data_IF_998451224841
#
_entry.id   IF_998451224841
#
_cell.length_a   1.000
_cell.length_b   1.000
_cell.length_c   1.000
_cell.angle_alpha   90.00
_cell.angle_beta   90.00
_cell.angle_gamma   90.00
#
_symmetry.space_group_name_H-M   'P 1'
#
loop_
_entity.id
_entity.type
_entity.pdbx_description
1 polymer ?
#
# COMPACT_ATOMS: atom_id res chain seq x y z
N UNK A 1 64.09 -13.87 -28.44
CA UNK A 1 62.71 -13.83 -28.89
C UNK A 1 61.90 -15.47 -28.86
N UNK A 2 61.28 -15.36 -28.40
CA UNK A 2 59.88 -15.21 -28.34
C UNK A 2 59.42 -15.72 -27.38
N UNK A 3 58.66 -14.63 -26.89
CA UNK A 3 57.63 -15.06 -25.52
C UNK A 3 56.42 -15.98 -25.71
N UNK A 4 56.01 -16.92 -25.00
CA UNK A 4 54.51 -17.66 -24.72
C UNK A 4 53.84 -17.16 -23.30
N UNK A 5 52.69 -16.26 -23.71
CA UNK A 5 52.30 -15.36 -22.37
C UNK A 5 50.81 -16.59 -21.95
N UNK A 6 50.60 -17.63 -21.31
CA UNK A 6 49.55 -18.17 -20.78
C UNK A 6 49.03 -17.15 -20.17
N UNK A 7 48.16 -16.97 -20.43
CA UNK A 7 47.01 -15.92 -20.15
C UNK A 7 46.23 -16.34 -19.37
N UNK A 8 45.60 -16.03 -17.98
CA UNK A 8 44.73 -17.22 -17.30
C UNK A 8 43.33 -16.74 -17.65
N UNK A 9 42.42 -18.04 -17.80
CA UNK A 9 41.43 -18.36 -18.29
C UNK A 9 40.29 -17.30 -17.85
N UNK A 10 39.46 -16.87 -18.71
CA UNK A 10 38.07 -15.94 -18.48
C UNK A 10 37.33 -17.09 -18.14
N UNK A 11 37.55 -16.90 -16.72
CA UNK A 11 36.60 -17.34 -15.47
C UNK A 11 35.05 -16.49 -15.99
N UNK A 12 34.06 -17.67 -16.00
CA UNK A 12 32.67 -17.44 -16.15
C UNK A 12 32.26 -16.98 -14.77
N UNK A 13 32.24 -15.94 -14.63
CA UNK A 13 31.10 -15.17 -13.48
C UNK A 13 29.99 -15.46 -13.72
N UNK A 14 30.04 -16.70 -13.44
CA UNK A 14 28.26 -17.31 -13.30
C UNK A 14 27.85 -16.41 -12.62
N UNK A 15 26.49 -14.81 -13.88
CA UNK A 15 25.27 -14.50 -13.15
C UNK A 15 25.27 -15.01 -11.50
N UNK A 16 24.82 -14.48 -10.63
CA UNK A 16 24.40 -14.49 -9.74
C UNK A 16 22.85 -14.26 -10.26
N UNK A 17 21.78 -14.99 -10.32
CA UNK A 17 20.58 -14.59 -10.91
C UNK A 17 19.86 -13.16 -10.28
N UNK A 18 20.10 -12.64 -11.09
CA UNK A 18 19.27 -11.21 -10.77
C UNK A 18 17.98 -11.16 -10.33
N UNK A 19 17.70 -10.84 -8.97
CA UNK A 19 16.36 -11.47 -7.89
C UNK A 19 15.72 -10.27 -8.76
N UNK A 20 14.40 -10.65 -8.84
CA UNK A 20 13.56 -10.33 -9.82
C UNK A 20 12.12 -9.62 -8.65
N UNK A 21 11.88 -8.33 -8.14
CA UNK A 21 11.08 -8.35 -7.03
C UNK A 21 9.91 -8.38 -7.33
N UNK A 22 9.05 -9.34 -6.41
CA UNK A 22 7.40 -9.57 -6.63
C UNK A 22 7.09 -8.45 -6.19
N UNK A 23 6.17 -7.85 -6.66
CA UNK A 23 5.45 -6.45 -6.38
C UNK A 23 3.92 -6.70 -6.08
N UNK A 24 3.29 -6.46 -5.11
CA UNK A 24 1.94 -6.61 -4.83
C UNK A 24 1.10 -5.85 -5.75
N UNK A 25 1.24 -3.96 -5.10
CA UNK A 25 0.67 -3.18 -5.40
C UNK A 25 1.43 -1.83 -5.54
N UNK A 26 1.01 -1.18 -6.26
CA UNK A 26 1.29 -0.01 -5.85
C UNK A 26 0.55 1.19 -5.47
N UNK A 27 0.11 1.50 -4.06
CA UNK A 27 -0.47 2.77 -3.53
C UNK A 27 -0.69 3.90 -3.59
N UNK A 28 -1.34 4.90 -4.51
CA UNK A 28 -2.07 5.98 -4.84
C UNK A 28 -3.25 6.32 -3.82
N UNK A 29 -2.34 7.17 -2.69
CA UNK A 29 -3.16 7.57 -1.80
C UNK A 29 -3.68 8.84 -1.80
N UNK A 30 -4.72 9.05 -0.87
CA UNK A 30 -5.35 10.58 -0.70
C UNK A 30 -6.25 11.19 -2.21
N UNK A 31 -6.75 10.23 -3.29
CA UNK A 31 -7.58 10.77 -4.15
C UNK A 31 -8.97 11.23 -3.32
N UNK A 32 -9.54 12.32 -3.95
CA UNK A 32 -10.36 13.30 -3.76
C UNK A 32 -10.92 13.82 -4.81
N UNK A 33 -11.80 14.41 -4.78
CA UNK A 33 -12.91 15.19 -5.66
C UNK A 33 -12.31 16.33 -6.67
N UNK A 34 -10.78 16.18 -6.53
CA UNK A 34 -10.41 16.77 -7.81
C UNK A 34 -10.10 15.85 -9.08
N UNK A 35 -10.21 14.80 -8.75
CA UNK A 35 -10.22 13.81 -9.98
C UNK A 35 -11.85 13.40 -9.89
N UNK A 36 -11.80 12.89 -11.28
CA UNK A 36 -13.25 12.37 -11.45
C UNK A 36 -12.69 10.18 -11.87
N UNK A 37 -14.14 10.44 -11.14
CA UNK A 37 -13.36 8.46 -11.04
C UNK A 37 -13.70 7.69 -12.13
N UNK A 38 -14.19 8.50 -13.02
CA UNK A 38 -13.62 7.96 -14.39
C UNK A 38 -12.33 7.74 -15.20
N UNK A 39 -11.74 8.50 -14.60
CA UNK A 39 -10.46 8.43 -14.77
C UNK A 39 -9.27 7.38 -13.80
N UNK A 40 -10.01 7.14 -12.62
CA UNK A 40 -9.53 6.35 -11.92
C UNK A 40 -9.51 4.67 -12.08
N UNK A 41 -11.33 4.34 -12.94
CA UNK A 41 -11.15 3.67 -13.62
C UNK A 41 -10.16 3.19 -14.63
N UNK A 42 -10.05 4.22 -15.60
CA UNK A 42 -9.16 3.97 -16.82
C UNK A 42 -7.85 3.94 -16.67
N UNK A 43 -7.27 4.83 -15.57
CA UNK A 43 -5.64 4.42 -15.59
C UNK A 43 -5.95 2.86 -14.81
N UNK A 44 -6.68 2.34 -14.10
CA UNK A 44 -6.46 0.83 -13.21
C UNK A 44 -6.71 -0.21 -14.39
N UNK A 45 -7.77 0.27 -15.25
CA UNK A 45 -7.70 -1.28 -16.05
C UNK A 45 -6.94 -1.25 -17.40
N UNK A 46 -6.72 -0.09 -17.57
CA UNK A 46 -5.49 0.38 -19.11
C UNK A 46 -4.38 0.04 -18.71
N UNK A 47 -4.10 0.59 -17.70
CA UNK A 47 -2.52 1.01 -17.22
C UNK A 47 -2.01 -0.02 -16.10
N UNK A 48 -3.14 -0.09 -14.93
CA UNK A 48 -1.95 -0.39 -13.91
C UNK A 48 -3.54 -1.09 -13.13
N UNK A 49 -3.35 -2.35 -13.61
CA UNK A 49 -4.27 -3.05 -12.96
C UNK A 49 -4.19 -3.63 -10.92
N UNK A 50 -3.41 -3.55 -11.09
CA UNK A 50 -2.38 -3.44 -9.95
C UNK A 50 -1.79 -2.55 -8.86
N UNK A 51 -2.70 -0.98 -9.48
CA UNK A 51 -2.80 0.21 -8.75
C UNK A 51 -3.89 0.19 -7.64
N UNK A 52 -3.85 0.15 -6.62
CA UNK A 52 -4.72 0.52 -5.32
C UNK A 52 -4.35 2.20 -4.70
N UNK A 53 -6.12 2.50 -4.72
CA UNK A 53 -6.26 4.00 -4.82
C UNK A 53 -7.01 4.25 -3.47
N UNK A 54 -6.23 4.71 -2.01
CA UNK A 54 -5.98 4.80 -1.38
C UNK A 54 -7.11 6.40 -0.75
N UNK A 55 -8.19 5.83 -0.05
CA UNK A 55 -9.00 7.10 0.29
C UNK A 55 -8.47 7.38 1.94
N UNK A 56 -8.53 8.84 2.82
CA UNK A 56 -8.37 9.09 3.57
C UNK A 56 -9.89 9.39 4.28
N UNK A 57 -9.80 9.20 5.68
CA UNK A 57 -11.48 9.26 6.32
C UNK A 57 -11.08 9.84 7.11
N UNK A 58 -11.36 11.39 7.40
CA UNK A 58 -11.13 12.13 8.67
C UNK A 58 -12.21 13.00 8.66
N UNK A 59 -13.58 12.64 9.25
CA UNK A 59 -14.51 13.55 9.51
C UNK A 59 -14.53 14.85 9.79
N UNK A 60 -13.99 15.32 10.36
CA UNK A 60 -13.68 16.77 10.85
C UNK A 60 -13.27 17.85 9.63
N UNK A 61 -12.55 16.91 8.48
CA UNK A 61 -11.19 17.50 7.06
C UNK A 61 -12.33 16.79 5.99
N UNK A 62 -13.37 16.30 5.52
CA UNK A 62 -14.52 16.20 4.91
C UNK A 62 -14.98 17.07 3.85
N UNK A 63 -14.38 16.74 2.38
CA UNK A 63 -14.27 17.99 1.94
C UNK A 63 -13.59 18.75 1.48
N UNK A 64 -12.79 18.58 2.57
CA UNK A 64 -11.00 19.48 1.75
C UNK A 64 -9.88 18.52 1.09
N UNK A 65 -9.39 19.05 0.83
CA UNK A 65 -7.93 18.23 -0.14
C UNK A 65 -7.80 16.98 0.68
N UNK A 66 -7.48 16.21 0.02
CA UNK A 66 -7.24 14.09 0.75
C UNK A 66 -8.21 13.87 1.48
N UNK A 67 -8.85 14.44 1.61
CA UNK A 67 -10.24 14.38 2.61
C UNK A 67 -11.63 14.50 1.72
N UNK A 68 -11.88 13.58 1.01
CA UNK A 68 -12.76 13.43 0.18
C UNK A 68 -14.25 13.27 1.31
N UNK A 69 -15.29 14.13 0.33
CA UNK A 69 -16.55 13.78 1.34
C UNK A 69 -16.88 12.52 1.28
N UNK A 70 -17.86 11.90 1.94
CA UNK A 70 -18.60 10.64 1.83
C UNK A 70 -19.83 10.70 1.06
N UNK A 71 -20.37 12.10 0.42
CA UNK A 71 -20.91 12.36 -0.74
C UNK A 71 -20.52 11.60 -1.94
N UNK A 72 -19.41 11.96 -1.98
CA UNK A 72 -18.84 11.94 -3.43
C UNK A 72 -17.70 10.42 -3.83
N UNK A 73 -17.43 9.81 -2.10
CA UNK A 73 -16.71 8.63 -2.03
C UNK A 73 -18.06 7.53 -2.49
N UNK A 74 -19.39 7.82 -1.97
CA UNK A 74 -20.74 6.77 -2.16
C UNK A 74 -21.40 6.94 -3.10
N UNK A 75 -21.46 8.56 -3.56
CA UNK A 75 -22.35 8.70 -4.83
C UNK A 75 -21.60 8.99 -6.37
N UNK A 76 -20.30 9.28 -6.25
CA UNK A 76 -19.62 9.05 -7.64
C UNK A 76 -18.20 7.92 -7.60
N UNK A 77 -17.20 7.74 -6.50
CA UNK A 77 -16.01 6.52 -6.69
C UNK A 77 -16.85 5.51 -6.69
N UNK A 78 -17.34 4.84 -5.50
CA UNK A 78 -17.77 3.48 -5.37
C UNK A 78 -18.85 2.96 -6.68
N UNK A 79 -19.75 3.99 -7.08
CA UNK A 79 -20.33 3.69 -7.40
C UNK A 79 -20.03 3.29 -9.30
N UNK A 80 -19.38 4.27 -9.87
CA UNK A 80 -18.73 4.11 -10.71
C UNK A 80 -17.61 3.04 -10.38
N UNK A 81 -17.04 2.62 -9.83
CA UNK A 81 -15.75 1.66 -9.61
C UNK A 81 -16.70 -0.01 -9.63
N UNK A 82 -17.60 0.10 -8.85
CA UNK A 82 -18.27 -0.75 -8.48
C UNK A 82 -19.20 -1.53 -9.75
N UNK A 83 -19.34 -0.56 -10.92
CA UNK A 83 -19.97 -0.59 -11.81
C UNK A 83 -18.98 -0.81 -12.99
N UNK A 84 -17.60 -0.84 -12.85
CA UNK A 84 -16.11 -1.03 -13.50
C UNK A 84 -16.02 -2.42 -12.74
N UNK A 85 -15.97 -2.95 -12.06
CA UNK A 85 -15.91 -4.53 -11.38
C UNK A 85 -16.81 -5.23 -11.86
N UNK A 86 -17.94 -5.15 -11.59
CA UNK A 86 -18.92 -5.99 -12.07
C UNK A 86 -18.79 -6.21 -13.63
N UNK A 87 -18.61 -5.24 -14.78
CA UNK A 87 -18.71 -5.51 -16.01
C UNK A 87 -17.55 -7.04 -16.30
N UNK A 88 -16.29 -6.88 -15.67
CA UNK A 88 -15.39 -7.99 -15.85
C UNK A 88 -15.34 -9.10 -15.13
N UNK A 89 -16.78 -9.07 -14.65
CA UNK A 89 -16.60 -10.23 -13.33
C UNK A 89 -15.47 -10.45 -11.87
N UNK A 90 -13.96 -9.86 -12.28
CA UNK A 90 -12.92 -9.50 -11.55
C UNK A 90 -12.63 -8.39 -10.94
N UNK A 91 -12.31 -8.06 -9.83
CA UNK A 91 -12.07 -6.37 -9.41
C UNK A 91 -11.01 -6.21 -10.52
N UNK A 92 -11.29 -5.17 -10.96
CA UNK A 92 -9.95 -4.09 -11.65
C UNK A 92 -9.71 -3.02 -10.92
N UNK A 93 -10.66 -2.23 -10.49
CA UNK A 93 -10.12 -1.15 -9.65
C UNK A 93 -10.16 -1.47 -7.70
N UNK A 94 -9.14 -1.06 -7.62
CA UNK A 94 -8.38 -1.92 -5.87
C UNK A 94 -8.78 -0.32 -5.11
N UNK A 95 -9.44 -0.26 -3.71
CA UNK A 95 -9.76 0.67 -2.68
C UNK A 95 -8.82 0.45 -2.03
N UNK A 96 -8.00 1.16 -1.02
CA UNK A 96 -8.23 0.52 0.70
C UNK A 96 -8.26 2.20 1.12
N UNK A 97 -9.23 1.62 2.06
CA UNK A 97 -9.18 2.50 3.04
C UNK A 97 -8.20 3.19 4.14
N UNK A 98 -7.77 4.61 4.78
CA UNK A 98 -6.97 5.01 5.35
C UNK A 98 -7.86 5.30 6.39
N UNK A 99 -8.18 5.30 7.98
CA UNK A 99 -8.92 5.64 8.65
C UNK A 99 -7.86 6.32 9.68
N UNK A 100 -8.29 7.85 10.23
CA UNK A 100 -7.86 8.75 10.87
C UNK A 100 -8.75 9.13 11.96
N UNK A 101 -8.13 9.75 12.75
CA UNK A 101 -8.92 10.63 14.26
C UNK A 101 -9.87 9.59 14.31
N UNK A 102 -11.19 9.95 14.58
CA UNK A 102 -12.56 9.60 15.36
C UNK A 102 -12.77 8.36 14.15
N UNK A 103 -12.20 7.99 13.02
CA UNK A 103 -12.44 6.63 12.30
C UNK A 103 -11.59 6.04 12.52
N UNK A 104 -10.20 5.98 13.10
CA UNK A 104 -9.28 4.78 13.84
C UNK A 104 -9.74 4.83 15.05
N UNK A 105 -10.10 6.15 15.92
CA UNK A 105 -10.96 5.79 17.17
C UNK A 105 -11.61 4.58 17.38
N UNK A 106 -12.95 4.72 16.75
CA UNK A 106 -14.04 3.74 16.12
C UNK A 106 -13.26 2.52 16.65
N UNK A 107 -12.70 2.12 15.44
CA UNK A 107 -11.38 1.04 15.60
C UNK A 107 -11.12 0.56 16.76
N UNK A 108 -10.24 1.62 17.24
CA UNK A 108 -9.88 1.25 18.75
C UNK A 108 -10.15 1.30 19.76
N UNK A 109 -11.50 1.62 19.72
CA UNK A 109 -13.10 1.18 20.80
C UNK A 109 -13.60 -0.13 20.56
N UNK A 110 -13.22 -0.86 19.64
CA UNK A 110 -14.06 -2.16 19.32
C UNK A 110 -15.24 -1.75 18.21
N UNK A 111 -15.40 -0.75 17.96
CA UNK A 111 -16.19 -0.50 16.51
C UNK A 111 -16.06 -0.43 15.25
N UNK A 112 -16.61 -1.65 14.52
CA UNK A 112 -16.23 -2.02 13.13
C UNK A 112 -17.44 -1.62 11.88
N UNK A 113 -18.57 -0.84 12.46
CA UNK A 113 -19.65 -0.82 11.86
C UNK A 113 -19.06 0.47 10.86
N UNK A 114 -18.04 1.38 10.88
CA UNK A 114 -17.55 2.35 9.63
C UNK A 114 -16.89 1.32 8.89
N UNK A 115 -16.21 -0.02 9.21
CA UNK A 115 -15.36 -0.31 7.80
C UNK A 115 -16.09 -1.42 7.14
N UNK A 116 -16.87 -2.33 8.20
CA UNK A 116 -18.07 -2.37 7.25
C UNK A 116 -19.25 -2.22 6.25
N UNK A 117 -19.10 -0.67 6.36
CA UNK A 117 -20.14 0.02 5.34
C UNK A 117 -18.74 0.02 3.94
N UNK A 118 -17.50 0.47 4.52
CA UNK A 118 -16.80 0.73 3.46
C UNK A 118 -16.36 -1.40 2.73
N UNK A 119 -16.39 -1.96 3.25
CA UNK A 119 -16.35 -3.05 2.78
C UNK A 119 -17.54 -3.60 1.97
N UNK A 120 -18.81 -3.08 2.20
CA UNK A 120 -19.93 -2.98 1.35
C UNK A 120 -19.70 -2.01 0.58
N UNK A 121 -19.29 -1.18 0.07
CA UNK A 121 -18.57 -0.11 -0.67
C UNK A 121 -17.55 -0.88 -1.53
N UNK A 122 -16.79 -1.49 -1.09
CA UNK A 122 -16.00 -2.53 -2.06
C UNK A 122 -14.41 -2.39 -1.85
N UNK A 123 -14.23 -1.68 -0.60
CA UNK A 123 -12.85 -1.32 -0.23
C UNK A 123 -12.64 -3.01 0.41
N UNK A 124 -11.51 -3.55 0.40
CA UNK A 124 -10.51 -4.60 0.93
C UNK A 124 -8.90 -4.97 1.92
N UNK A 125 -8.83 -3.11 1.56
CA UNK A 125 -8.18 -3.28 2.73
C UNK A 125 -8.61 -1.94 3.08
N UNK A 126 -7.93 -1.83 4.54
CA UNK A 126 -8.02 -0.72 6.13
C UNK A 126 -6.94 -0.74 6.46
N UNK A 127 -6.56 0.83 6.79
CA UNK A 127 -4.82 0.85 7.49
C UNK A 127 -6.22 1.90 8.70
N UNK A 128 -5.26 1.28 9.89
CA UNK A 128 -5.89 1.95 11.36
C UNK A 128 -3.88 2.89 11.20
N UNK A 129 -4.34 4.24 11.47
CA UNK A 129 -3.33 5.40 11.56
C UNK A 129 -3.74 5.49 13.07
N UNK A 130 -3.10 5.09 14.03
CA UNK A 130 -2.98 5.22 15.42
C UNK A 130 -1.97 6.03 15.90
N UNK A 131 -1.66 7.22 15.07
CA UNK A 131 -0.48 8.33 15.68
C UNK A 131 -1.12 9.84 15.75
N UNK A 132 -0.57 10.56 16.52
CA UNK A 132 -0.74 11.64 17.17
C UNK A 132 -0.86 12.27 15.67
N UNK A 133 0.08 12.47 14.85
CA UNK A 133 0.04 13.13 13.20
C UNK A 133 -1.27 13.19 12.99
N UNK A 134 -2.05 11.86 13.03
CA UNK A 134 -3.48 11.50 12.40
C UNK A 134 -4.44 12.02 13.13
N UNK A 135 -3.95 12.89 14.18
CA UNK A 135 -5.06 13.06 15.37
C UNK A 135 -6.14 11.86 16.06
N UNK A 136 -5.25 10.90 16.39
CA UNK A 136 -5.51 10.00 17.05
C UNK A 136 -4.92 9.85 18.66
N UNK A 137 -5.43 9.80 19.91
CA UNK A 137 -4.83 9.61 21.36
C UNK A 137 -4.13 8.32 21.07
N UNK A 138 -2.74 8.08 21.30
CA UNK A 138 -1.95 7.23 20.84
C UNK A 138 -1.16 7.08 22.07
N UNK A 139 -1.92 7.45 22.83
CA UNK A 139 -1.07 7.45 25.05
C UNK A 139 -1.61 6.11 25.31
N UNK A 140 -2.47 5.46 24.52
CA UNK A 140 -3.01 4.21 25.48
C UNK A 140 -3.33 2.98 24.69
N UNK A 141 -2.49 2.82 23.87
CA UNK A 141 -2.76 1.76 22.51
C UNK A 141 -2.45 0.16 22.92
N UNK A 142 -1.80 -0.11 24.05
CA UNK A 142 -1.77 -1.22 24.78
C UNK A 142 -3.15 -1.85 25.23
N UNK A 143 -3.99 -0.66 25.90
CA UNK A 143 -5.05 -1.28 26.51
C UNK A 143 -6.73 -1.12 24.72
N UNK A 144 -6.14 -1.15 23.64
CA UNK A 144 -6.72 -1.41 22.72
C UNK A 144 -6.61 -2.26 22.18
N UNK A 145 -5.45 -2.80 22.17
CA UNK A 145 -5.34 -4.54 21.75
C UNK A 145 -6.62 -5.16 21.40
N UNK A 146 -7.31 -5.82 22.54
CA UNK A 146 -8.43 -6.56 22.29
C UNK A 146 -9.28 -6.15 21.78
N UNK A 147 -9.88 -4.79 21.62
CA UNK A 147 -10.42 -4.43 20.66
C UNK A 147 -10.27 -4.00 19.26
N UNK A 148 -9.08 -3.79 19.15
CA UNK A 148 -8.75 -3.94 17.45
C UNK A 148 -8.90 -5.51 16.91
N UNK A 149 -8.44 -6.41 17.89
CA UNK A 149 -8.73 -8.17 17.74
C UNK A 149 -9.75 -8.07 17.41
N UNK A 150 -10.88 -7.99 17.97
CA UNK A 150 -12.72 -7.84 17.81
C UNK A 150 -12.74 -7.63 16.77
N UNK A 151 -12.39 -6.23 16.40
CA UNK A 151 -12.71 -5.82 14.89
C UNK A 151 -12.06 -6.65 13.62
N UNK A 152 -10.53 -6.83 13.56
CA UNK A 152 -10.16 -7.89 12.74
C UNK A 152 -10.73 -9.28 12.62
N UNK A 153 -11.31 -9.84 13.44
CA UNK A 153 -12.26 -11.13 13.62
C UNK A 153 -13.58 -11.14 13.37
N UNK A 154 -14.14 -9.88 13.39
CA UNK A 154 -15.59 -9.69 12.76
C UNK A 154 -15.86 -9.60 11.01
N UNK A 155 -14.49 -9.58 10.63
CA UNK A 155 -14.43 -9.05 8.93
C UNK A 155 -13.25 -9.35 8.75
N UNK A 156 -13.12 -11.14 8.27
CA UNK A 156 -11.98 -12.09 7.84
C UNK A 156 -11.46 -11.79 6.49
N UNK A 157 -12.82 -10.95 5.71
CA UNK A 157 -12.42 -11.12 4.03
C UNK A 157 -12.14 -9.41 4.15
N UNK A 158 -11.48 -8.80 4.91
CA UNK A 158 -11.04 -7.30 5.06
C UNK A 158 -9.39 -7.67 5.73
N UNK A 159 -8.82 -7.00 4.56
CA UNK A 159 -7.17 -6.74 5.04
C UNK A 159 -6.78 -5.94 5.88
N UNK A 160 -6.37 -5.87 7.23
CA UNK A 160 -5.87 -4.65 8.15
C UNK A 160 -4.46 -4.65 8.14
N UNK A 161 -4.53 -3.68 7.57
CA UNK A 161 -3.19 -2.89 7.53
C UNK A 161 -2.65 -2.08 8.72
N UNK A 162 -1.96 -2.67 9.39
CA UNK A 162 -1.39 -2.05 10.40
C UNK A 162 -0.06 -0.87 10.78
N UNK A 163 -0.32 0.10 10.86
CA UNK A 163 1.14 1.14 10.91
C UNK A 163 2.04 0.91 11.73
N UNK A 164 3.06 0.85 11.11
CA UNK A 164 4.42 0.06 12.00
C UNK A 164 5.40 1.34 11.93
N UNK A 165 5.44 1.72 13.19
CA UNK A 165 6.06 2.66 13.79
C UNK A 165 6.50 2.68 15.60
N UNK A 166 7.69 3.39 16.10
CA UNK A 166 7.87 3.63 17.08
C UNK A 166 6.75 4.00 18.44
N UNK A 167 5.53 4.95 17.46
CA UNK A 167 4.28 5.11 18.50
C UNK A 167 3.50 3.91 18.41
N UNK A 168 2.97 3.44 17.40
CA UNK A 168 2.11 3.00 17.06
C UNK A 168 2.90 0.74 17.65
N UNK A 169 3.63 1.00 18.18
CA UNK A 169 4.38 -0.28 18.99
C UNK A 169 3.38 -0.89 19.96
N UNK A 170 2.78 0.01 20.93
CA UNK A 170 2.19 -0.94 21.91
C UNK A 170 1.01 -1.44 21.42
N UNK A 171 0.52 -1.08 19.93
CA UNK A 171 -0.71 -1.62 19.35
C UNK A 171 -0.10 -3.11 18.37
N UNK A 172 0.76 -2.51 17.87
CA UNK A 172 1.57 -3.63 16.48
C UNK A 172 1.95 -5.07 17.24
N UNK A 173 2.62 -4.80 18.01
CA UNK A 173 4.01 -5.69 18.83
C UNK A 173 2.80 -7.01 19.38
N UNK A 174 1.92 -6.54 19.83
CA UNK A 174 0.65 -7.29 20.74
C UNK A 174 0.29 -8.20 19.92
N UNK A 175 -0.52 -7.71 19.00
CA UNK A 175 -0.93 -7.79 17.57
C UNK A 175 -0.89 -8.91 16.99
N UNK A 176 0.82 -8.41 16.78
CA UNK A 176 1.77 -10.17 15.56
C UNK A 176 1.61 -10.75 16.62
N UNK A 177 1.72 -10.79 17.85
CA UNK A 177 1.96 -12.11 18.77
C UNK A 177 0.92 -12.70 18.84
N UNK A 178 -0.42 -12.61 18.51
CA UNK A 178 -1.67 -13.29 18.39
C UNK A 178 -1.70 -13.85 17.30
N UNK A 179 -1.50 -14.91 16.73
CA UNK A 179 -1.32 -15.94 15.56
C UNK A 179 -2.26 -16.39 15.00
N UNK A 180 -3.68 -16.08 16.06
CA UNK A 180 -4.60 -16.81 15.54
C UNK A 180 -5.45 -15.09 14.57
N UNK A 181 -4.97 -14.09 14.56
CA UNK A 181 -5.09 -12.53 13.46
C UNK A 181 -4.81 -12.49 13.02
N UNK A 182 -3.41 -13.44 12.53
CA UNK A 182 -2.62 -12.81 11.17
C UNK A 182 -2.69 -12.95 10.24
N UNK A 183 -4.06 -13.64 9.60
CA UNK A 183 -4.40 -14.21 8.28
C UNK A 183 -5.01 -13.16 7.45
N UNK A 184 -5.35 -12.06 8.07
CA UNK A 184 -5.79 -11.39 7.37
C UNK A 184 -5.19 -9.97 7.72
N UNK A 185 -4.00 -9.73 8.44
CA UNK A 185 -3.50 -8.69 8.87
C UNK A 185 -2.05 -8.55 7.65
N UNK A 186 -1.57 -7.15 7.60
CA UNK A 186 -0.43 -6.73 7.15
C UNK A 186 0.23 -5.22 7.41
N UNK A 187 1.47 -5.27 7.50
CA UNK A 187 1.76 -4.26 8.11
C UNK A 187 2.71 -2.52 6.78
N UNK A 188 2.40 -1.60 7.64
CA UNK A 188 3.02 -0.43 6.66
C UNK A 188 4.32 -0.20 7.50
N UNK A 189 5.20 -0.07 6.83
CA UNK A 189 6.21 0.83 7.27
C UNK A 189 5.93 2.12 7.28
N UNK A 190 6.05 2.89 8.01
CA UNK A 190 5.52 4.11 7.49
C UNK A 190 6.30 5.01 9.15
N UNK A 191 7.56 5.90 9.13
CA UNK A 191 8.32 6.27 9.87
C UNK A 191 8.17 7.48 9.51
N UNK A 192 7.48 8.12 8.47
CA UNK A 192 6.94 9.23 8.19
C UNK A 192 5.73 10.13 8.76
N UNK A 193 4.88 9.01 9.44
CA UNK A 193 3.26 8.99 9.37
C UNK A 193 2.93 10.22 8.90
N UNK A 194 3.17 9.83 7.36
CA UNK A 194 2.53 10.50 6.49
C UNK A 194 3.08 11.94 6.20
N UNK A 195 4.20 12.56 6.57
CA UNK A 195 5.05 13.75 6.46
C UNK A 195 5.58 13.64 5.29
N UNK A 196 5.87 12.77 4.41
CA UNK A 196 6.72 12.31 3.25
C UNK A 196 8.19 12.61 3.30
N UNK A 197 8.80 12.11 4.71
CA UNK A 197 9.91 12.00 5.03
C UNK A 197 10.47 10.45 4.02
N UNK A 198 11.74 11.22 3.21
CA UNK A 198 12.09 9.83 2.12
C UNK A 198 12.83 8.96 3.07
N UNK A 199 12.56 7.78 3.19
CA UNK A 199 13.22 6.00 3.77
C UNK A 199 14.43 6.23 3.41
N UNK A 200 15.63 5.71 3.57
CA UNK A 200 17.26 5.28 3.36
C UNK A 200 17.33 3.67 3.77
N UNK A 201 16.24 3.19 4.80
CA UNK A 201 16.46 1.68 4.75
C UNK A 201 14.95 1.14 4.51
N UNK A 202 14.91 0.06 4.22
CA UNK A 202 13.69 -0.95 4.11
C UNK A 202 13.93 -2.24 4.74
N UNK A 203 13.53 -2.05 5.60
CA UNK A 203 13.19 -3.67 6.31
C UNK A 203 13.15 -4.54 5.76
N UNK A 204 13.75 -6.03 6.40
CA UNK A 204 13.14 -6.92 5.66
C UNK A 204 12.02 -7.41 5.66
N UNK A 205 10.99 -8.12 5.36
CA UNK A 205 9.87 -8.64 5.04
C UNK A 205 9.58 -9.54 6.56
N UNK A 206 10.63 -10.40 6.38
CA UNK A 206 10.62 -11.58 8.08
C UNK A 206 10.69 -10.63 8.71
N UNK A 207 10.85 -9.33 9.08
CA UNK A 207 10.85 -8.30 10.27
C UNK A 207 8.96 -8.27 10.46
N UNK A 208 8.21 -8.47 9.32
CA UNK A 208 6.68 -8.63 9.53
C UNK A 208 6.19 -9.87 10.48
N UNK A 209 7.23 -10.66 10.44
CA UNK A 209 6.78 -12.52 11.17
C UNK A 209 6.34 -12.91 10.20
N UNK A 210 6.95 -12.58 8.97
CA UNK A 210 6.20 -13.55 7.28
C UNK A 210 4.11 -13.07 7.31
N UNK A 211 3.96 -11.75 7.58
CA UNK A 211 2.82 -11.39 6.72
C UNK A 211 3.19 -10.71 5.66
N UNK A 212 2.27 -10.17 5.04
CA UNK A 212 2.67 -9.06 3.83
C UNK A 212 3.06 -8.02 4.13
N UNK A 213 3.74 -7.34 3.70
CA UNK A 213 4.44 -5.42 4.14
C UNK A 213 4.45 -4.82 3.10
N UNK A 214 4.08 -3.25 3.80
CA UNK A 214 4.36 -2.43 2.34
C UNK A 214 5.29 -1.02 3.18
N UNK A 215 6.06 -0.53 1.82
CA UNK A 215 6.73 0.56 2.52
C UNK A 215 5.79 1.94 1.87
N UNK A 216 6.07 3.20 3.24
CA UNK A 216 6.00 4.18 2.75
C UNK A 216 6.84 5.23 3.15
N UNK A 217 6.30 6.46 3.08
CA UNK A 217 7.00 7.68 2.99
C UNK A 217 8.12 8.46 2.21
N UNK A 218 8.14 9.52 1.51
CA UNK A 218 8.37 10.44 0.77
C UNK A 218 8.49 9.39 -0.70
N UNK A 219 8.23 8.14 -1.08
CA UNK A 219 7.53 7.98 -1.91
C UNK A 219 7.13 8.71 -3.29
N UNK A 220 8.05 8.62 -4.58
CA UNK A 220 6.88 9.25 -5.54
C UNK A 220 7.66 9.14 -6.98
N UNK A 221 7.29 9.55 -7.78
CA UNK A 221 8.00 9.87 -9.09
C UNK A 221 9.31 9.97 -9.20
N UNK A 222 9.90 11.11 -8.28
CA UNK A 222 11.36 10.92 -8.72
C UNK A 222 12.22 9.80 -7.51
N UNK A 223 11.76 9.05 -7.48
CA UNK A 223 12.87 8.17 -6.47
C UNK A 223 11.97 6.70 -6.41
N UNK A 224 10.97 6.16 -7.13
CA UNK A 224 10.28 5.30 -6.85
C UNK A 224 11.62 4.14 -7.25
N UNK A 225 11.86 3.86 -8.84
CA UNK A 225 12.97 2.79 -9.01
C UNK A 225 13.66 3.15 -7.63
N UNK A 226 14.84 3.92 -7.47
CA UNK A 226 15.69 3.72 -6.13
C UNK A 226 14.93 2.64 -5.27
N UNK A 227 13.67 3.17 -4.92
CA UNK A 227 12.98 2.56 -3.34
C UNK A 227 12.93 0.94 -4.21
N UNK A 228 12.49 0.48 -5.04
CA UNK A 228 12.33 -0.56 -5.70
C UNK A 228 13.67 -1.24 -5.47
N UNK A 229 14.09 -1.47 -6.60
CA UNK A 229 16.11 -1.59 -5.89
C UNK A 229 16.51 -1.49 -4.27
N UNK A 230 15.95 -0.80 -3.40
CA UNK A 230 16.30 -1.15 -2.34
C UNK A 230 15.47 -1.87 -1.82
N UNK A 231 14.73 -2.08 -1.65
CA UNK A 231 13.86 -3.05 -1.82
C UNK A 231 14.21 -4.61 -1.83
N UNK A 232 14.14 -4.90 -2.94
CA UNK A 232 14.75 -5.61 -3.48
C UNK A 232 16.34 -6.58 -3.29
N UNK A 233 17.16 -5.41 -2.95
CA UNK A 233 18.86 -5.40 -2.50
C UNK A 233 18.16 -5.88 -0.80
N UNK A 234 17.13 -5.87 0.07
CA UNK A 234 17.15 -5.74 1.11
C UNK A 234 16.53 -7.50 1.29
N UNK A 235 15.76 -7.98 0.30
CA UNK A 235 14.78 -8.93 0.56
C UNK A 235 15.42 -10.75 -0.60
N UNK A 236 16.76 -10.43 -0.69
CA UNK A 236 17.22 -11.10 -1.98
C UNK A 236 17.20 -12.50 -1.76
N UNK A 237 17.05 -12.86 -0.29
CA UNK A 237 17.20 -14.31 -0.14
C UNK A 237 15.58 -15.23 0.20
N UNK A 238 14.52 -14.01 0.34
CA UNK A 238 12.81 -14.44 0.53
C UNK A 238 12.02 -14.75 -1.07
N UNK A 239 12.69 -14.64 -1.85
CA UNK A 239 11.70 -14.58 -3.07
C UNK A 239 12.05 -15.39 -4.07
N UNK A 240 12.99 -16.35 -3.97
CA UNK A 240 13.57 -17.54 -4.59
C UNK A 240 12.81 -18.56 -4.78
N UNK A 241 10.97 -18.63 -3.74
CA UNK A 241 10.33 -19.90 -3.48
C UNK A 241 9.04 -19.00 -3.89
N UNK A 242 8.36 -20.11 -5.13
CA UNK A 242 6.99 -19.82 -5.56
C UNK A 242 6.22 -19.75 -4.53
N UNK A 243 5.90 -20.15 -3.59
CA UNK A 243 5.64 -19.90 -2.17
C UNK A 243 5.46 -18.42 -1.75
N UNK A 244 6.41 -17.69 -2.38
CA UNK A 244 6.81 -16.48 -1.92
C UNK A 244 5.87 -15.22 -1.93
N UNK A 245 4.64 -15.28 -3.58
CA UNK A 245 3.84 -14.38 -4.02
C UNK A 245 3.35 -13.65 -2.84
N UNK A 246 2.59 -14.73 -1.63
CA UNK A 246 1.70 -13.88 -0.85
C UNK A 246 2.28 -12.98 0.09
N UNK A 247 4.10 -13.09 0.30
CA UNK A 247 4.87 -11.82 1.12
C UNK A 247 5.50 -10.75 0.18
N UNK A 248 4.74 -10.66 -1.25
CA UNK A 248 5.04 -9.83 -1.94
C UNK A 248 4.94 -8.47 -1.44
N UNK A 249 5.97 -7.32 -1.41
CA UNK A 249 5.16 -6.51 -1.00
C UNK A 249 4.71 -5.65 -2.04
N UNK A 250 4.29 -4.15 -0.65
CA UNK A 250 3.92 -3.11 -1.84
C UNK A 250 4.01 -1.91 -1.24
N UNK A 251 4.26 -0.70 -1.96
CA UNK A 251 4.48 0.52 -1.78
C UNK A 251 3.68 1.73 -1.79
N UNK A 252 3.48 2.82 -0.67
CA UNK A 252 2.34 3.57 -0.63
C UNK A 252 2.80 5.13 -1.11
N UNK A 253 2.14 5.85 -1.31
CA UNK A 253 2.76 7.26 -1.59
C UNK A 253 1.25 8.36 -1.52
N UNK A 254 1.30 9.09 -0.89
CA UNK A 254 -0.15 10.07 -0.46
C UNK A 254 0.97 11.08 -0.95
N UNK A 255 1.90 12.18 -0.37
CA UNK A 255 2.25 13.80 -0.46
C UNK A 255 2.73 13.89 -1.48
N UNK A 256 3.61 12.96 -2.06
CA UNK A 256 4.35 13.34 -3.25
C UNK A 256 3.53 13.37 -5.00
N UNK A 257 2.09 12.06 -4.74
CA UNK A 257 1.18 12.59 -5.84
C UNK A 257 0.39 14.15 -5.78
N UNK A 258 0.43 14.69 -4.35
CA UNK A 258 -0.17 16.37 -4.72
C UNK A 258 0.48 17.32 -5.46
N UNK A 259 -0.40 18.14 -5.84
CA UNK A 259 0.31 19.56 -6.76
C UNK A 259 -0.59 20.43 -6.43
N UNK A 260 -0.13 21.82 -6.99
CA UNK A 260 -1.03 22.87 -6.73
C UNK A 260 -1.58 23.24 -8.18
N UNK A 261 -3.17 23.40 -8.11
CA UNK A 261 -3.78 24.08 -8.96
C UNK A 261 -3.46 25.83 -9.57
N UNK A 262 -3.91 26.30 -10.87
CA UNK A 262 -3.57 27.44 -11.27
C UNK A 262 -4.17 28.13 -9.91
N UNK A 263 -5.11 27.87 -8.96
CA UNK A 263 -5.44 28.56 -8.00
C UNK A 263 -4.94 28.43 -6.57
N UNK A 264 -3.47 27.78 -6.73
CA UNK A 264 -2.76 27.30 -5.49
C UNK A 264 -3.51 26.44 -4.61
N UNK A 265 -5.03 25.92 -4.90
CA UNK A 265 -5.46 24.58 -4.26
C UNK A 265 -4.64 23.52 -4.28
N UNK A 266 -4.36 22.66 -3.01
CA UNK A 266 -3.70 20.98 -2.86
C UNK A 266 -4.27 20.44 -3.99
N UNK A 267 -4.59 19.84 -4.48
CA UNK A 267 -5.37 18.85 -5.87
C UNK A 267 -4.04 17.47 -5.98
N UNK A 268 -5.06 16.35 -6.26
CA UNK A 268 -4.44 14.96 -6.42
C UNK A 268 -3.86 14.74 -7.84
N UNK A 269 -2.99 14.54 -8.44
CA UNK A 269 -2.48 14.41 -10.00
C UNK A 269 -2.08 13.27 -10.42
N UNK A 270 -3.10 13.09 -11.11
CA UNK A 270 -2.95 12.37 -11.68
C UNK A 270 -1.76 11.97 -12.77
N UNK A 271 -1.46 13.18 -13.11
CA UNK A 271 0.20 13.11 -14.09
C UNK A 271 1.07 12.29 -13.18
N UNK A 272 1.35 12.58 -11.80
CA UNK A 272 1.92 12.10 -11.25
C UNK A 272 2.03 10.80 -10.62
N UNK A 273 0.65 9.90 -10.94
CA UNK A 273 0.45 8.89 -10.82
C UNK A 273 0.76 8.16 -12.47
N UNK A 274 0.46 8.37 -13.33
CA UNK A 274 1.03 8.08 -14.77
C UNK A 274 2.79 8.05 -14.76
N UNK A 275 3.43 9.35 -14.48
CA UNK A 275 4.93 8.79 -13.82
C UNK A 275 5.41 8.16 -13.11
N UNK A 276 4.64 7.17 -12.23
CA UNK A 276 4.69 6.81 -10.82
C UNK A 276 4.89 5.42 -12.35
N UNK A 277 3.49 5.15 -12.82
CA UNK A 277 3.33 3.46 -13.85
C UNK A 277 4.38 3.46 -14.53
N UNK A 278 4.41 4.75 -15.04
CA UNK A 278 5.60 4.60 -16.00
C UNK A 278 7.37 3.50 -15.83
N UNK A 279 7.16 4.39 -14.75
CA UNK A 279 8.82 3.96 -13.88
C UNK A 279 8.49 2.32 -13.31
N UNK A 280 6.98 1.91 -12.76
CA UNK A 280 7.16 0.75 -12.60
C UNK A 280 7.37 0.17 -13.63
N UNK A 281 6.53 0.70 -14.63
CA UNK A 281 6.73 -0.59 -16.31
C UNK A 281 7.72 -0.07 -17.00
N UNK A 282 8.86 0.30 -16.72
CA UNK A 282 10.52 0.74 -17.19
C UNK A 282 11.01 -0.41 -16.05
N UNK A 283 11.09 -1.12 -14.55
CA UNK A 283 11.43 -1.69 -14.27
C UNK A 283 11.07 -2.85 -14.05
N UNK A 284 9.73 -3.59 -14.86
CA UNK A 284 9.04 -4.69 -15.48
C UNK A 284 10.02 -4.99 -16.86
N UNK A 285 9.82 -3.88 -17.28
CA UNK A 285 10.64 -4.01 -18.80
C UNK A 285 12.29 -4.65 -18.73
N UNK A 286 12.85 -4.22 -17.19
CA UNK A 286 14.20 -4.34 -17.32
C UNK A 286 14.52 -5.86 -16.80
N UNK A 287 13.18 -6.41 -15.82
CA UNK A 287 12.85 -7.67 -15.22
C UNK A 287 13.54 -7.81 -13.91
N UNK A 288 13.93 -5.93 -13.24
CA UNK A 288 13.98 -5.90 -12.09
C UNK A 288 13.01 -6.43 -10.68
N UNK A 289 11.62 -5.90 -11.56
CA UNK A 289 10.10 -6.20 -11.12
C UNK A 289 9.06 -7.00 -11.63
N UNK A 290 8.79 -7.68 -11.10
CA UNK A 290 7.62 -8.28 -11.49
C UNK A 290 6.15 -7.89 -10.23
N UNK A 291 5.19 -7.16 -10.98
CA UNK A 291 4.21 -6.79 -10.48
C UNK A 291 3.26 -7.99 -10.77
N UNK A 292 2.26 -8.28 -9.43
CA UNK A 292 1.41 -9.78 -9.44
C UNK A 292 0.10 -9.14 -9.44
N UNK A 293 -0.21 -9.49 -10.30
CA UNK A 293 -1.61 -9.15 -11.08
C UNK A 293 -2.30 -10.49 -10.33
N UNK A 294 -3.07 -10.29 -9.63
CA UNK A 294 -3.83 -11.14 -8.77
C UNK A 294 -5.12 -11.77 -9.45
N UNK A 295 -5.73 -12.38 -10.00
CA UNK A 295 -7.03 -12.68 -10.55
C UNK A 295 -7.49 -13.40 -9.31
N UNK A 296 -8.77 -12.51 -8.43
CA UNK A 296 -9.54 -13.19 -7.56
C UNK A 296 -10.56 -13.84 -8.21
N UNK A 297 -10.21 -15.83 -8.28
CA UNK A 297 -10.82 -16.32 -8.50
C UNK A 297 -11.58 -16.67 -6.92
N UNK A 298 -13.09 -15.96 -7.13
CA UNK A 298 -13.69 -16.02 -5.43
C UNK A 298 -14.16 -17.78 -5.80
N UNK A 299 -12.71 -18.85 -4.88
CA UNK A 299 -13.31 -19.64 -4.38
C UNK A 299 -14.36 -19.78 -3.93
N UNK A 300 -15.78 -19.24 -4.36
CA UNK A 300 -16.87 -19.31 -3.11
C UNK A 300 -17.44 -21.08 -2.49
#
# INVERSE_FOLDING_TARGET
>A
MSASEDGPSAAKVARHGEACLPLLRVGFCGVDESVAPEDVVEISRERAPWAEWGVLFRPEKEGQPRFPSMKWVEDSLCKVVCKANHQTGVPTVLLAAHLCSSRCEQVLNGDVSFVERLFALGFRRVQVNATKANNVDSSNLAAQVDNVTKCIAALPAMEWILQRNEETRALWEPLLARKDTLFNMSVLFDDSVGTGVERTTFPRPDVAEGLPCGYAGGIGPHNISKVLAGIASSAIDDFTDSSASHRAPWIDMESSLREKNADGQDIFSLARCRQCIDQVDAECKSGAVKVLVHSFTASV
#
